data_IF_867855454910
#
_entry.id   IF_867855454910
#
_cell.length_a   1.000
_cell.length_b   1.000
_cell.length_c   1.000
_cell.angle_alpha   90.00
_cell.angle_beta   90.00
_cell.angle_gamma   90.00
#
_symmetry.space_group_name_H-M   'P 1'
#
loop_
_entity.id
_entity.type
_entity.pdbx_description
1 polymer ?
#
# COMPACT_ATOMS: atom_id res chain seq x y z
N UNK A 1 13.80 -3.90 -28.41
CA UNK A 1 13.39 -2.50 -27.83
C UNK A 1 11.83 -2.69 -27.75
N UNK A 2 11.26 -3.08 -26.43
CA UNK A 2 10.02 -2.69 -26.48
C UNK A 2 9.94 -1.56 -25.48
N UNK A 3 9.60 -0.49 -26.20
CA UNK A 3 9.31 1.14 -25.18
C UNK A 3 7.96 0.69 -24.93
N UNK A 4 7.63 0.54 -24.07
CA UNK A 4 6.60 0.24 -23.41
C UNK A 4 6.19 2.46 -22.72
N UNK A 5 4.97 2.49 -23.22
CA UNK A 5 4.99 4.16 -22.58
C UNK A 5 4.94 4.20 -21.42
N UNK A 6 4.89 4.54 -19.90
CA UNK A 6 4.29 4.82 -18.65
C UNK A 6 3.59 4.95 -18.66
N UNK A 7 2.43 3.46 -18.17
CA UNK A 7 1.06 4.33 -18.13
C UNK A 7 0.26 5.33 -17.05
N UNK A 8 -0.88 5.72 -17.06
CA UNK A 8 -1.12 6.79 -16.30
C UNK A 8 -0.28 7.09 -14.54
N UNK A 9 -0.65 5.54 -14.62
CA UNK A 9 0.11 5.11 -12.93
C UNK A 9 1.03 5.00 -12.89
N UNK A 10 1.67 4.29 -13.78
CA UNK A 10 3.18 4.69 -14.07
C UNK A 10 3.73 5.64 -13.70
N UNK A 11 3.04 6.61 -13.96
CA UNK A 11 3.71 8.01 -15.00
C UNK A 11 3.58 8.84 -13.35
N UNK A 12 2.29 8.60 -12.91
CA UNK A 12 2.26 9.17 -11.67
C UNK A 12 3.22 8.58 -10.29
N UNK A 13 3.39 7.31 -10.22
CA UNK A 13 4.37 6.70 -9.43
C UNK A 13 5.94 7.33 -9.48
N UNK A 14 6.43 7.43 -10.96
CA UNK A 14 7.51 7.86 -11.10
C UNK A 14 7.43 9.16 -11.28
N UNK A 15 6.31 10.08 -10.90
CA UNK A 15 6.29 11.23 -10.80
C UNK A 15 6.52 11.62 -9.25
N UNK A 16 5.87 10.60 -8.47
CA UNK A 16 5.87 10.83 -7.23
C UNK A 16 7.65 10.31 -6.65
N UNK A 17 8.29 9.32 -7.05
CA UNK A 17 9.46 8.87 -6.73
C UNK A 17 10.46 9.75 -7.18
N UNK A 18 10.21 10.84 -7.94
CA UNK A 18 11.55 12.20 -8.53
C UNK A 18 11.64 12.97 -7.25
N UNK A 19 10.46 13.60 -6.68
CA UNK A 19 10.95 14.54 -5.58
C UNK A 19 10.99 13.31 -4.40
N UNK A 20 11.53 13.42 -3.17
CA UNK A 20 11.67 13.15 -2.28
C UNK A 20 13.04 12.78 -1.15
N UNK A 21 13.27 13.76 0.02
CA UNK A 21 13.90 13.14 0.82
C UNK A 21 12.94 13.53 2.34
N UNK A 22 11.76 12.46 2.18
CA UNK A 22 10.96 12.46 3.00
C UNK A 22 11.18 11.74 4.44
N UNK A 23 10.55 11.92 5.59
CA UNK A 23 10.83 11.27 6.75
C UNK A 23 10.21 9.77 6.63
N UNK A 24 10.53 8.80 7.54
CA UNK A 24 10.45 7.61 7.30
C UNK A 24 8.42 7.52 7.55
N UNK A 25 7.59 7.93 7.97
CA UNK A 25 6.52 7.90 7.49
C UNK A 25 5.60 7.92 6.09
N UNK A 26 6.32 8.59 5.48
CA UNK A 26 5.86 9.42 4.19
C UNK A 26 6.06 8.45 3.14
N UNK A 27 7.36 7.94 3.37
CA UNK A 27 8.27 6.47 2.63
C UNK A 27 7.45 5.51 2.48
N UNK A 28 6.95 5.17 3.66
CA UNK A 28 6.15 4.22 4.10
C UNK A 28 5.01 4.11 3.91
N UNK A 29 4.29 4.98 3.43
CA UNK A 29 2.71 5.10 2.81
C UNK A 29 2.90 5.15 1.46
N UNK A 30 3.98 5.55 0.94
CA UNK A 30 4.39 5.11 -0.49
C UNK A 30 4.58 3.67 -1.09
N UNK A 31 5.33 3.23 -0.04
CA UNK A 31 5.74 1.56 -0.35
C UNK A 31 4.54 1.18 -0.25
N UNK A 32 3.32 1.21 0.65
CA UNK A 32 2.34 0.25 1.05
C UNK A 32 1.43 0.60 0.02
N UNK A 33 1.19 1.72 -0.71
CA UNK A 33 0.06 2.17 -1.56
C UNK A 33 0.91 1.43 -3.40
N UNK A 34 2.06 1.48 -3.58
CA UNK A 34 2.54 1.31 -4.41
C UNK A 34 2.10 -0.25 -4.71
N UNK A 35 2.41 -0.83 -3.28
CA UNK A 35 2.39 -2.60 -3.10
C UNK A 35 0.55 -2.80 -3.47
N UNK A 36 -0.46 -1.99 -3.10
CA UNK A 36 -1.58 -2.16 -3.35
C UNK A 36 -2.22 -1.92 -4.58
N UNK A 37 -1.41 -0.83 -5.53
CA UNK A 37 -2.09 -0.40 -6.90
C UNK A 37 -1.55 -1.60 -7.60
N UNK A 38 0.11 -1.89 -7.44
CA UNK A 38 0.51 -3.20 -8.68
C UNK A 38 -0.18 -4.31 -8.43
N UNK A 39 -0.79 -5.22 -7.09
CA UNK A 39 -1.53 -6.20 -7.02
C UNK A 39 -2.79 -6.36 -7.00
N UNK A 40 -4.15 -4.95 -6.23
CA UNK A 40 -5.30 -4.88 -6.54
C UNK A 40 -5.78 -4.01 -7.42
N UNK A 41 -5.18 -2.96 -8.46
CA UNK A 41 -5.87 -2.13 -8.83
C UNK A 41 -5.35 -2.68 -10.78
N UNK A 42 -6.85 -2.31 -11.41
CA UNK A 42 -6.20 -3.40 -12.94
C UNK A 42 -6.46 -1.55 -13.37
N UNK A 43 -5.12 -1.31 -14.14
CA UNK A 43 -4.58 -0.05 -15.10
C UNK A 43 -5.70 0.45 -15.71
N UNK A 44 -6.11 -0.26 -16.14
CA UNK A 44 -7.68 -0.01 -17.15
C UNK A 44 -8.76 0.65 -16.36
N UNK A 45 -9.30 0.79 -15.09
CA UNK A 45 -10.29 1.24 -14.17
C UNK A 45 -10.26 2.17 -13.18
N UNK A 46 -9.48 3.08 -13.83
CA UNK A 46 -8.69 4.30 -13.19
C UNK A 46 -9.23 4.77 -11.95
N UNK A 47 -9.23 3.81 -11.06
CA UNK A 47 -9.76 3.90 -9.33
C UNK A 47 -8.21 4.67 -9.16
N UNK A 48 -8.34 6.04 -8.91
CA UNK A 48 -7.28 6.64 -7.58
C UNK A 48 -7.59 6.46 -6.34
N UNK A 49 -7.00 5.75 -5.99
CA UNK A 49 -6.12 5.25 -4.97
C UNK A 49 -5.73 6.21 -3.67
N UNK A 50 -5.72 6.83 -2.87
CA UNK A 50 -4.90 7.56 -1.84
C UNK A 50 -5.15 7.02 -1.01
N UNK A 51 -3.98 7.40 0.35
CA UNK A 51 -3.96 6.99 1.93
C UNK A 51 -4.97 6.99 2.56
N UNK A 52 -5.98 7.55 2.43
CA UNK A 52 -7.16 7.68 3.35
C UNK A 52 -8.74 6.74 2.53
N UNK A 53 -8.24 6.20 1.58
CA UNK A 53 -8.97 5.42 0.69
C UNK A 53 -9.34 4.61 1.36
N UNK A 54 -10.65 3.87 1.39
CA UNK A 54 -10.85 2.55 2.21
C UNK A 54 -10.51 1.58 0.79
N UNK A 55 -9.86 0.76 1.64
CA UNK A 55 -9.49 -0.59 1.01
C UNK A 55 -10.07 -1.76 1.27
N UNK A 56 -10.42 -2.25 2.17
CA UNK A 56 -11.02 -3.43 2.59
C UNK A 56 -12.94 -3.06 2.11
N UNK A 57 -13.08 -1.99 2.73
CA UNK A 57 -14.60 -1.78 2.75
C UNK A 57 -15.59 -1.29 1.54
N UNK A 58 -14.41 -0.70 0.67
CA UNK A 58 -14.31 -0.63 -0.76
C UNK A 58 -14.08 -1.90 -1.68
N UNK A 59 -13.72 -3.14 -1.28
CA UNK A 59 -13.57 -4.10 -1.99
C UNK A 59 -12.57 -4.15 -2.81
N UNK A 60 -11.64 -2.90 -2.73
CA UNK A 60 -10.05 -3.46 -3.43
C UNK A 60 -9.57 -4.16 -3.18
N UNK A 61 -9.48 -4.57 -1.68
CA UNK A 61 -8.86 -5.47 -1.21
C UNK A 61 -10.14 -6.74 0.00
N UNK A 62 -9.87 -7.66 -0.59
CA UNK A 62 -10.32 -8.57 0.14
C UNK A 62 -10.18 -9.33 0.91
N UNK A 63 -10.90 -10.34 2.15
CA UNK A 63 -10.53 -10.60 3.25
C UNK A 63 -9.29 -11.90 2.89
N UNK A 64 -9.14 -12.39 1.88
CA UNK A 64 -8.05 -13.27 1.53
C UNK A 64 -6.33 -12.90 1.23
N UNK A 65 -6.60 -11.38 0.23
CA UNK A 65 -5.90 -10.99 0.00
C UNK A 65 -4.53 -9.91 1.23
N UNK A 66 -5.57 -9.76 2.57
CA UNK A 66 -5.08 -8.53 3.52
C UNK A 66 -4.57 -9.61 4.00
N UNK A 67 -3.87 -11.35 4.03
CA UNK A 67 -3.14 -12.24 4.57
C UNK A 67 -1.69 -11.93 3.63
N UNK A 68 -2.03 -11.41 2.58
CA UNK A 68 -0.92 -11.48 1.51
C UNK A 68 -0.35 -10.39 1.77
N UNK A 69 -1.06 -9.00 1.94
CA UNK A 69 -0.52 -7.76 2.97
C UNK A 69 0.22 -7.85 3.47
N UNK A 70 -0.56 -8.32 4.52
CA UNK A 70 0.26 -8.31 6.05
C UNK A 70 1.27 -9.32 5.71
N UNK A 71 1.74 -10.33 5.50
CA UNK A 71 2.84 -10.74 4.96
C UNK A 71 4.10 -10.25 4.22
N UNK A 72 3.28 -9.33 3.07
CA UNK A 72 4.49 -8.40 2.89
C UNK A 72 4.79 -7.32 3.62
N UNK A 73 4.23 -6.75 4.37
CA UNK A 73 4.63 -5.66 5.49
C UNK A 73 5.51 -6.32 6.39
N UNK A 74 5.16 -7.49 7.04
CA UNK A 74 6.18 -8.39 8.14
C UNK A 74 7.35 -8.77 7.26
N UNK A 75 7.49 -9.17 6.27
CA UNK A 75 8.80 -9.57 5.33
C UNK A 75 9.17 -7.94 4.99
N UNK A 76 8.92 -7.12 4.91
CA UNK A 76 9.54 -5.62 4.25
C UNK A 76 10.40 -4.95 5.71
N UNK A 77 9.18 -5.29 6.59
CA UNK A 77 9.62 -4.30 7.95
C UNK A 77 10.57 -5.33 8.76
N UNK A 78 10.49 -6.41 8.65
CA UNK A 78 11.11 -7.27 9.75
C UNK A 78 10.57 -7.47 11.40
N UNK A 79 8.78 -7.24 10.96
CA UNK A 79 8.18 -6.83 12.25
C UNK A 79 6.98 -8.21 12.21
N UNK A 80 6.68 -8.64 13.47
CA UNK A 80 5.28 -9.87 13.56
C UNK A 80 4.53 -8.70 13.72
N UNK A 81 3.26 -8.78 13.22
CA UNK A 81 1.73 -8.26 13.38
C UNK A 81 0.55 -9.42 13.81
N UNK A 82 0.58 -9.39 15.08
CA UNK A 82 -0.44 -10.53 15.20
C UNK A 82 -1.63 -10.06 14.85
N UNK A 83 -2.14 -11.23 14.30
CA UNK A 83 -3.95 -11.87 14.00
C UNK A 83 -4.80 -10.93 14.97
N UNK A 84 -5.17 -10.85 15.87
CA UNK A 84 -5.87 -10.11 16.77
C UNK A 84 -5.93 -8.60 16.60
N UNK A 85 -4.67 -8.01 15.91
CA UNK A 85 -4.56 -6.49 15.63
C UNK A 85 -4.52 -6.51 13.99
N UNK A 86 -4.38 -7.68 13.01
CA UNK A 86 -4.14 -7.66 11.83
C UNK A 86 -5.65 -7.98 11.35
N UNK A 87 -6.93 -6.81 11.90
CA UNK A 87 -8.43 -6.77 11.37
C UNK A 87 -8.65 -6.08 10.12
N UNK A 88 -9.85 -5.78 9.56
CA UNK A 88 -10.22 -5.20 8.21
C UNK A 88 -10.26 -3.84 8.99
N UNK A 89 -10.54 -3.26 9.75
CA UNK A 89 -10.22 -1.70 10.59
C UNK A 89 -8.84 -1.20 10.20
N UNK A 90 -8.13 -2.08 10.82
CA UNK A 90 -6.77 -1.74 10.75
C UNK A 90 -5.73 -2.01 9.53
N UNK A 91 -6.30 -2.49 8.47
CA UNK A 91 -5.96 -2.74 7.55
C UNK A 91 -6.99 -2.02 6.00
N UNK A 92 -8.15 -1.26 6.42
CA UNK A 92 -8.89 -0.73 5.20
C UNK A 92 -8.34 0.82 4.98
N UNK A 93 -6.97 1.09 5.39
CA UNK A 93 -6.17 2.75 4.50
C UNK A 93 -5.08 2.25 4.55
N UNK A 94 -4.22 2.65 4.28
CA UNK A 94 -2.93 2.65 3.80
C UNK A 94 -2.45 3.75 5.09
N UNK A 95 -3.16 4.63 5.58
CA UNK A 95 -2.49 5.37 6.65
C UNK A 95 -3.20 4.69 8.12
N UNK A 96 -3.97 3.31 8.30
CA UNK A 96 -4.26 2.97 9.31
C UNK A 96 -3.06 1.81 9.14
N UNK A 97 -2.59 1.39 8.40
CA UNK A 97 -1.58 0.18 8.05
C UNK A 97 -0.48 0.48 8.54
N UNK A 98 0.26 2.17 8.32
CA UNK A 98 1.12 2.26 8.11
C UNK A 98 1.63 3.12 9.84
N UNK A 99 0.38 3.07 10.66
CA UNK A 99 0.10 3.13 12.43
C UNK A 99 0.59 2.07 13.02
N UNK A 100 -0.03 1.05 12.10
CA UNK A 100 -0.13 -0.15 12.93
C UNK A 100 1.34 -0.61 12.57
N UNK A 101 1.79 -0.86 11.33
CA UNK A 101 3.49 -0.97 11.40
C UNK A 101 3.95 -0.10 11.96
N UNK A 102 4.05 1.29 12.31
CA UNK A 102 5.43 2.08 12.80
C UNK A 102 4.62 1.66 14.65
N UNK A 103 3.22 0.94 15.41
CA UNK A 103 3.60 0.68 16.57
C UNK A 103 4.56 -0.61 16.74
N UNK A 104 4.94 -0.91 15.48
CA UNK A 104 5.48 -2.67 16.18
C UNK A 104 7.19 -2.36 15.49
N UNK A 105 7.46 -1.33 15.01
CA UNK A 105 8.84 -0.84 14.43
C UNK A 105 9.62 -0.51 15.44
N UNK A 106 9.21 0.08 16.84
CA UNK A 106 10.14 0.80 17.77
C UNK A 106 9.22 2.01 18.12
#
# INVERSE_FOLDING_TARGET
>A
MDQRTPTSIGKWILFHRQRMKGAGMDEMKEIVLEYIVDEYLDEDEGDEVSYDSPLISSGIVDSFSMVSLKRFLESKYRITLPDEEATPEAFDTVNSICRLVQKHLG
#
